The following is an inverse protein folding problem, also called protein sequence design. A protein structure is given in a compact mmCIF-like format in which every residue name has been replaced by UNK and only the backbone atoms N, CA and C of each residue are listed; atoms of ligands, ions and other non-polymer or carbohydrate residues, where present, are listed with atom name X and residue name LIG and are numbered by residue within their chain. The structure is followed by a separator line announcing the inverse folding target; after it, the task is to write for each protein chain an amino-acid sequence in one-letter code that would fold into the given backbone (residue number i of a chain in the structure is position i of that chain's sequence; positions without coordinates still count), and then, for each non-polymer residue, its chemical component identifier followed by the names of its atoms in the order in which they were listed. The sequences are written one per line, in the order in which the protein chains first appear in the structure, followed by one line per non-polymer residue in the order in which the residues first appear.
data_IF_515657050463
#
_entry.id   IF_515657050463
#
_cell.length_a   1.000
_cell.length_b   1.000
_cell.length_c   1.000
_cell.angle_alpha   90.00
_cell.angle_beta   90.00
_cell.angle_gamma   90.00
#
_symmetry.space_group_name_H-M   'P 1'
#
loop_
_entity.id
_entity.type
_entity.pdbx_description
1 polymer ?
#
# COMPACT_ATOMS: atom_id res chain seq x y z
N UNK A 1 -26.11 25.63 18.38
CA UNK A 1 -26.07 25.15 17.60
C UNK A 1 -25.22 24.42 16.54
N UNK A 2 -24.52 25.54 16.37
CA UNK A 2 -23.24 24.90 15.37
C UNK A 2 -22.35 23.87 15.98
N UNK A 3 -22.15 24.12 17.36
CA UNK A 3 -21.71 22.58 18.26
C UNK A 3 -22.07 20.94 17.96
N UNK A 4 -23.24 21.38 17.87
CA UNK A 4 -24.02 20.18 17.76
C UNK A 4 -24.50 19.68 16.52
N UNK A 5 -23.67 20.61 15.42
CA UNK A 5 -24.12 20.52 13.75
C UNK A 5 -22.20 19.54 13.59
N UNK A 6 -21.36 20.42 13.77
CA UNK A 6 -20.31 19.80 14.05
C UNK A 6 -20.17 18.21 14.55
N UNK A 7 -20.60 18.02 15.93
CA UNK A 7 -20.52 17.12 16.53
C UNK A 7 -21.14 16.01 15.78
N UNK A 8 -22.29 15.89 15.29
CA UNK A 8 -23.30 14.96 14.59
C UNK A 8 -22.44 14.86 12.64
N UNK A 9 -21.85 15.82 12.18
CA UNK A 9 -21.40 15.66 10.98
C UNK A 9 -19.80 14.51 11.17
N UNK A 10 -18.83 15.18 12.58
CA UNK A 10 -17.85 13.87 12.64
C UNK A 10 -18.27 12.71 13.22
N UNK A 11 -19.08 12.44 13.75
CA UNK A 11 -19.64 11.06 14.39
C UNK A 11 -20.22 10.22 12.81
N UNK A 12 -20.92 10.95 12.24
CA UNK A 12 -20.86 10.47 10.42
C UNK A 12 -20.25 10.02 9.52
N UNK A 13 -18.82 11.11 10.06
CA UNK A 13 -17.85 10.49 9.36
C UNK A 13 -17.14 9.76 9.89
N UNK A 14 -16.79 9.29 10.69
CA UNK A 14 -16.46 8.25 11.53
C UNK A 14 -17.24 6.95 11.50
N UNK A 15 -18.33 7.03 11.31
CA UNK A 15 -19.29 5.55 11.16
C UNK A 15 -19.03 5.45 9.53
N UNK A 16 -18.92 5.87 8.59
CA UNK A 16 -19.23 5.61 7.31
C UNK A 16 -17.41 5.19 7.42
N UNK A 17 -16.56 5.39 7.38
CA UNK A 17 -14.90 5.37 7.54
C UNK A 17 -14.19 3.72 8.02
N UNK A 18 -15.82 2.94 8.60
CA UNK A 18 -15.33 1.66 9.23
C UNK A 18 -16.34 0.75 8.78
N UNK A 19 -16.88 0.68 7.79
CA UNK A 19 -17.73 0.49 6.98
C UNK A 19 -16.73 -0.91 6.05
N UNK A 20 -15.81 -0.42 5.67
CA UNK A 20 -14.65 -1.62 4.91
C UNK A 20 -14.00 -2.74 5.67
N UNK A 21 -14.20 -2.84 6.95
CA UNK A 21 -13.57 -4.08 7.52
C UNK A 21 -15.26 -5.30 7.55
N UNK A 22 -14.98 -6.17 6.46
CA UNK A 22 -15.65 -7.75 6.87
C UNK A 22 -15.34 -8.54 6.65
N UNK A 23 -15.62 -9.42 7.93
CA UNK A 23 -15.45 -10.65 8.22
C UNK A 23 -15.39 -11.61 7.35
N UNK A 24 -15.10 -12.14 6.58
CA UNK A 24 -14.99 -13.33 5.77
C UNK A 24 -14.11 -14.73 5.59
N UNK A 25 -15.23 -15.43 5.40
CA UNK A 25 -14.91 -17.31 5.68
C UNK A 25 -13.75 -17.43 5.37
N UNK A 26 -12.87 -18.17 5.74
CA UNK A 26 -11.68 -18.43 5.53
C UNK A 26 -11.37 -19.26 4.32
N UNK A 27 -12.31 -19.67 3.84
CA UNK A 27 -12.19 -20.49 2.27
C UNK A 27 -12.73 -19.52 1.26
N UNK A 28 -13.50 -17.90 1.82
CA UNK A 28 -13.62 -17.37 0.45
C UNK A 28 -12.15 -16.35 0.23
N UNK A 29 -11.28 -16.67 0.99
CA UNK A 29 -10.16 -15.86 0.84
C UNK A 29 -8.96 -17.02 0.03
N UNK A 30 -9.62 -17.77 -0.70
CA UNK A 30 -8.98 -18.72 -1.27
C UNK A 30 -7.95 -18.12 -2.58
N UNK A 31 -8.46 -17.40 -3.11
CA UNK A 31 -7.80 -16.40 -4.63
C UNK A 31 -6.68 -15.53 -4.34
N UNK A 32 -6.82 -15.13 -3.05
CA UNK A 32 -6.16 -13.95 -2.49
C UNK A 32 -4.98 -14.50 -2.04
N UNK A 33 -4.21 -16.03 -1.79
CA UNK A 33 -3.41 -16.43 -1.70
C UNK A 33 -2.39 -17.12 -3.32
N UNK A 34 -3.40 -16.77 -4.36
CA UNK A 34 -2.66 -17.59 -5.71
C UNK A 34 -1.70 -16.79 -5.92
N UNK A 35 -0.48 -18.21 -6.02
CA UNK A 35 1.15 -17.26 -6.60
C UNK A 35 1.25 -16.11 -7.92
N UNK A 36 -0.25 -16.30 -8.52
CA UNK A 36 0.17 -15.22 -9.59
C UNK A 36 0.21 -13.88 -8.81
N UNK A 37 -0.48 -13.87 -7.43
CA UNK A 37 -1.19 -12.79 -7.27
C UNK A 37 0.65 -12.46 -6.06
N UNK A 38 1.48 -12.94 -5.97
CA UNK A 38 2.95 -12.74 -5.09
C UNK A 38 3.94 -11.85 -6.45
N UNK A 39 3.60 -10.54 -5.86
CA UNK A 39 4.88 -9.58 -6.57
C UNK A 39 6.23 -9.82 -7.20
N UNK A 40 6.53 -10.86 -6.49
CA UNK A 40 8.07 -11.24 -6.57
C UNK A 40 8.19 -12.76 -6.48
N UNK A 41 7.09 -13.62 -7.54
CA UNK A 41 7.12 -14.81 -7.64
C UNK A 41 8.23 -15.36 -8.42
N UNK A 42 8.64 -14.29 -9.72
CA UNK A 42 9.79 -14.31 -10.22
C UNK A 42 11.13 -13.53 -9.91
N UNK A 43 11.82 -14.46 -10.12
CA UNK A 43 13.37 -13.95 -9.10
C UNK A 43 14.09 -12.68 -10.07
N UNK A 44 14.07 -13.20 -11.58
CA UNK A 44 14.39 -12.60 -12.83
C UNK A 44 13.48 -11.15 -13.16
N UNK A 45 12.53 -11.40 -13.20
CA UNK A 45 11.35 -10.02 -13.39
C UNK A 45 11.74 -9.11 -12.29
N UNK A 46 11.68 -9.37 -11.32
CA UNK A 46 11.66 -8.79 -9.74
C UNK A 46 13.15 -7.86 -10.26
N UNK A 47 14.20 -8.40 -10.52
CA UNK A 47 15.52 -8.25 -10.34
C UNK A 47 15.59 -7.07 -11.64
N UNK A 48 14.53 -7.02 -12.49
CA UNK A 48 14.41 -6.13 -13.80
C UNK A 48 13.60 -4.61 -13.24
N UNK A 49 12.32 -5.57 -12.81
CA UNK A 49 11.56 -3.90 -12.25
C UNK A 49 12.24 -3.41 -10.94
N UNK A 50 13.29 -4.10 -10.31
CA UNK A 50 14.22 -3.27 -9.26
C UNK A 50 14.51 -2.41 -10.06
N UNK A 51 15.40 -2.51 -11.31
CA UNK A 51 16.33 -1.98 -11.46
C UNK A 51 15.63 -0.63 -12.41
N UNK A 52 14.60 -1.20 -12.88
CA UNK A 52 14.07 0.52 -13.48
C UNK A 52 13.19 1.10 -12.65
N UNK A 53 12.45 0.96 -11.55
CA UNK A 53 12.33 1.38 -10.44
C UNK A 53 13.32 2.33 -9.65
N UNK A 54 14.16 1.90 -9.49
CA UNK A 54 15.77 2.48 -8.83
C UNK A 54 16.11 3.87 -9.71
N UNK A 55 15.88 3.41 -11.23
CA UNK A 55 16.63 4.16 -11.63
C UNK A 55 15.24 5.55 -11.84
N UNK A 56 14.44 5.32 -11.67
CA UNK A 56 12.80 6.16 -11.87
C UNK A 56 12.57 6.99 -10.69
N UNK A 57 13.00 6.22 -9.20
CA UNK A 57 12.47 6.69 -8.05
C UNK A 57 14.14 6.92 -7.40
N UNK A 58 14.90 7.20 -7.84
CA UNK A 58 16.57 7.00 -6.67
C UNK A 58 16.56 8.34 -6.22
N UNK A 59 15.95 9.14 -5.90
CA UNK A 59 15.65 10.05 -4.89
C UNK A 59 14.67 9.45 -3.75
N UNK A 60 14.05 8.66 -3.82
CA UNK A 60 12.99 7.97 -2.91
C UNK A 60 13.57 6.81 -2.12
N UNK A 61 14.90 6.47 -1.98
CA UNK A 61 15.60 5.40 -1.95
C UNK A 61 15.00 3.87 -2.64
N UNK A 62 16.23 3.07 -2.81
CA UNK A 62 15.82 1.85 -3.85
C UNK A 62 15.30 0.84 -2.21
N UNK A 63 15.00 -0.14 -3.61
CA UNK A 63 14.70 -1.80 -2.48
C UNK A 63 16.03 -2.36 -1.70
N UNK A 64 16.86 -1.53 -1.54
CA UNK A 64 18.52 -1.94 -0.52
C UNK A 64 18.77 -0.57 -0.10
N UNK A 65 19.60 -0.70 0.63
CA UNK A 65 20.84 0.30 1.14
C UNK A 65 21.33 0.99 0.68
N UNK A 66 21.14 1.78 -0.99
CA UNK A 66 21.87 2.29 -1.10
C UNK A 66 21.24 3.76 -2.23
N UNK A 67 20.95 4.67 -1.45
CA UNK A 67 21.14 6.34 -1.99
C UNK A 67 19.57 6.82 -2.47
N UNK A 68 19.23 7.23 -1.55
CA UNK A 68 17.74 8.10 -1.49
C UNK A 68 18.41 9.40 -1.63
N UNK A 69 18.70 10.36 -2.68
CA UNK A 69 18.98 11.62 -2.37
C UNK A 69 20.06 12.03 -3.41
N UNK A 70 19.67 13.29 -3.87
CA UNK A 70 20.81 14.09 -4.55
C UNK A 70 21.71 13.54 -4.02
N UNK A 71 22.51 13.08 -5.23
CA UNK A 71 23.85 12.03 -5.07
C UNK A 71 24.94 12.78 -4.93
N UNK A 72 24.81 13.36 -3.97
CA UNK A 72 25.65 14.31 -2.95
C UNK A 72 26.73 13.61 -2.37
N UNK A 73 27.74 12.74 -2.61
CA UNK A 73 29.52 12.41 -2.17
C UNK A 73 29.90 12.53 -2.74
#
# INVERSE_FOLDING_TARGET
MRRIFWAVFFVSAVGLGLSGCASVKPWEKEYLADPIMQSDYNKEEKGVREHFLATREGSAGSFGVSGGGCGCN
#
